data_IF_594888078972
#
_entry.id   IF_594888078972
#
_cell.length_a   1.000
_cell.length_b   1.000
_cell.length_c   1.000
_cell.angle_alpha   90.00
_cell.angle_beta   90.00
_cell.angle_gamma   90.00
#
_symmetry.space_group_name_H-M   'P 1'
#
loop_
_entity.id
_entity.type
_entity.pdbx_description
1 polymer ?
#
# COMPACT_ATOMS: atom_id res chain seq x y z
N UNK A 1 -54.78 -11.98 17.20
CA UNK A 1 -53.89 -11.67 18.33
C UNK A 1 -52.41 -11.35 17.11
N UNK A 2 -52.93 -12.02 16.12
CA UNK A 2 -51.74 -12.40 15.37
C UNK A 2 -51.37 -10.95 14.63
N UNK A 3 -51.72 -9.72 14.20
CA UNK A 3 -51.72 -8.59 13.76
C UNK A 3 -50.13 -7.74 14.52
N UNK A 4 -50.38 -7.76 16.11
CA UNK A 4 -49.61 -7.69 17.01
C UNK A 4 -48.12 -8.15 16.75
N UNK A 5 -48.22 -9.04 17.02
CA UNK A 5 -47.01 -10.24 16.57
C UNK A 5 -45.85 -9.71 15.13
N UNK A 6 -46.92 -9.80 13.95
CA UNK A 6 -46.52 -9.29 12.72
C UNK A 6 -45.30 -8.03 12.64
N UNK A 7 -46.42 -6.99 13.74
CA UNK A 7 -45.80 -5.80 13.68
C UNK A 7 -44.07 -5.59 14.50
N UNK A 8 -44.46 -6.48 15.72
CA UNK A 8 -43.36 -6.50 16.54
C UNK A 8 -41.72 -7.00 15.24
N UNK A 9 -42.24 -8.39 14.66
CA UNK A 9 -41.76 -8.49 13.33
C UNK A 9 -40.83 -7.79 13.01
N UNK A 10 -41.99 -7.40 11.96
CA UNK A 10 -41.47 -6.70 11.11
C UNK A 10 -40.84 -5.03 11.40
N UNK A 11 -40.86 -4.32 13.06
CA UNK A 11 -40.45 -3.72 13.44
C UNK A 11 -38.71 -3.81 13.70
N UNK A 12 -38.19 -5.15 14.10
CA UNK A 12 -37.02 -5.58 14.59
C UNK A 12 -35.89 -5.36 12.79
N UNK A 13 -37.16 -6.64 12.50
CA UNK A 13 -35.93 -6.33 10.94
C UNK A 13 -35.89 -5.28 10.54
N UNK A 14 -36.86 -3.50 10.34
CA UNK A 14 -36.18 -2.69 9.96
C UNK A 14 -35.44 -2.01 10.79
N UNK A 15 -35.23 -2.57 12.00
CA UNK A 15 -34.31 -1.78 12.84
C UNK A 15 -32.77 -2.29 12.39
N UNK A 16 -32.66 -3.72 11.81
CA UNK A 16 -31.37 -4.51 11.46
C UNK A 16 -30.88 -3.92 10.14
N UNK A 17 -32.09 -3.58 9.07
CA UNK A 17 -32.16 -3.30 7.73
C UNK A 17 -31.22 -1.34 8.19
N UNK A 18 -32.06 -0.87 8.82
CA UNK A 18 -31.41 0.21 9.05
C UNK A 18 -30.03 0.98 9.54
N UNK A 19 -29.93 -0.30 10.35
CA UNK A 19 -28.45 -0.30 11.24
C UNK A 19 -27.60 -0.60 10.38
N UNK A 20 -27.99 -1.34 9.57
CA UNK A 20 -26.86 -2.10 8.44
C UNK A 20 -26.30 -1.39 6.95
N UNK A 21 -27.45 -0.22 6.73
CA UNK A 21 -27.72 0.62 5.73
C UNK A 21 -26.67 2.13 6.82
N UNK A 22 -27.35 2.34 7.79
CA UNK A 22 -26.31 3.24 8.88
C UNK A 22 -24.63 3.10 8.35
N UNK A 23 -24.20 2.17 8.86
CA UNK A 23 -22.82 1.19 8.98
C UNK A 23 -22.10 1.97 7.58
N UNK A 24 -22.90 1.50 6.43
CA UNK A 24 -22.56 1.33 5.00
C UNK A 24 -22.23 3.15 4.96
N UNK A 25 -23.61 3.99 5.26
CA UNK A 25 -23.39 5.57 4.70
C UNK A 25 -21.99 5.91 5.64
N UNK A 26 -21.88 5.49 6.95
CA UNK A 26 -20.68 6.28 7.92
C UNK A 26 -19.74 5.70 7.40
N UNK A 27 -19.17 4.70 6.80
CA UNK A 27 -18.50 3.63 6.56
C UNK A 27 -17.86 5.16 4.86
N UNK A 28 -18.86 5.11 3.97
CA UNK A 28 -18.53 5.64 2.68
C UNK A 28 -18.47 7.44 3.24
N UNK A 29 -18.53 7.80 4.39
CA UNK A 29 -18.34 9.40 4.65
C UNK A 29 -17.07 9.54 5.70
N UNK A 30 -16.21 8.52 6.27
CA UNK A 30 -14.90 8.25 6.56
C UNK A 30 -14.47 8.59 5.28
N UNK A 31 -14.75 7.79 4.55
CA UNK A 31 -13.96 7.23 3.22
C UNK A 31 -13.62 8.94 2.46
N UNK A 32 -14.91 9.42 2.11
CA UNK A 32 -14.77 10.83 1.41
C UNK A 32 -14.21 11.97 2.45
N UNK A 33 -14.15 12.10 3.56
CA UNK A 33 -13.55 12.94 4.54
C UNK A 33 -11.99 12.81 4.47
N UNK A 34 -11.43 11.28 4.54
CA UNK A 34 -10.01 11.15 4.41
C UNK A 34 -9.64 11.94 3.08
N UNK A 35 -10.27 11.53 1.99
CA UNK A 35 -9.41 12.20 0.74
C UNK A 35 -10.32 13.87 0.80
N UNK A 36 -11.00 14.14 1.33
CA UNK A 36 -11.04 15.67 1.00
C UNK A 36 -9.52 16.65 1.63
N UNK A 37 -8.79 15.77 2.15
CA UNK A 37 -7.44 16.75 2.51
C UNK A 37 -6.41 16.17 1.36
N UNK A 38 -6.70 16.38 0.62
CA UNK A 38 -5.67 16.27 -0.52
C UNK A 38 -6.16 17.23 -2.17
N UNK A 39 -6.68 18.11 -1.91
CA UNK A 39 -6.97 18.96 -2.75
C UNK A 39 -6.52 20.55 -2.28
N UNK A 40 -4.85 20.83 -2.36
CA UNK A 40 -5.10 22.17 -3.46
C UNK A 40 -3.34 22.33 -3.18
N UNK A 41 -2.81 22.26 -4.45
CA UNK A 41 -1.74 23.21 -5.15
C UNK A 41 -1.03 22.15 -6.00
N UNK A 42 -2.19 22.15 -7.43
CA UNK A 42 -1.67 22.23 -8.60
C UNK A 42 -0.31 23.10 -8.84
N UNK A 43 1.16 22.34 -9.48
CA UNK A 43 1.95 22.89 -10.43
C UNK A 43 2.76 21.51 -10.88
N UNK A 44 2.13 21.01 -11.48
CA UNK A 44 3.09 20.12 -12.66
C UNK A 44 2.99 18.77 -11.88
N UNK A 45 2.48 17.59 -12.94
CA UNK A 45 2.75 16.57 -13.89
C UNK A 45 1.98 15.58 -13.52
N UNK A 46 1.29 15.69 -15.28
CA UNK A 46 0.40 14.30 -15.21
C UNK A 46 1.32 13.04 -15.31
N UNK A 47 1.06 12.19 -14.23
CA UNK A 47 0.72 10.65 -15.00
C UNK A 47 0.20 10.09 -13.25
N UNK A 48 -0.55 8.41 -13.69
CA UNK A 48 -1.04 7.62 -12.55
C UNK A 48 -2.04 8.06 -11.94
N UNK A 49 -3.28 7.83 -13.35
CA UNK A 49 -4.56 7.31 -13.61
C UNK A 49 -4.84 5.79 -14.21
N UNK A 50 -3.86 4.85 -13.60
CA UNK A 50 -3.97 3.42 -13.71
C UNK A 50 -2.93 2.72 -12.28
N UNK A 51 -4.19 2.02 -11.88
CA UNK A 51 -3.28 1.35 -10.51
C UNK A 51 -4.63 0.45 -10.39
N UNK A 52 -4.55 -0.08 -11.53
CA UNK A 52 -5.58 -1.50 -11.23
C UNK A 52 -4.82 -2.58 -12.31
N UNK A 53 -4.38 -3.78 -12.20
CA UNK A 53 -4.05 -4.39 -12.86
C UNK A 53 -2.44 -4.65 -13.64
N UNK A 54 -1.06 -4.83 -12.67
CA UNK A 54 -0.10 -5.35 -12.60
C UNK A 54 -0.15 -6.54 -11.80
N UNK A 55 -0.71 -7.43 -12.00
CA UNK A 55 -0.17 -8.68 -11.50
C UNK A 55 0.19 -9.25 -12.78
N UNK A 56 2.02 -9.78 -12.77
CA UNK A 56 2.51 -10.44 -13.28
C UNK A 56 3.46 -9.56 -14.56
N UNK A 57 4.61 -8.53 -13.49
CA UNK A 57 5.70 -8.26 -14.69
C UNK A 57 6.87 -9.17 -14.17
N UNK A 58 7.12 -10.07 -15.24
CA UNK A 58 8.59 -11.09 -14.98
C UNK A 58 9.46 -9.83 -14.07
N UNK A 59 10.20 -10.73 -13.22
CA UNK A 59 11.39 -10.14 -13.00
C UNK A 59 12.61 -10.37 -13.63
N UNK A 60 12.64 -9.65 -15.17
CA UNK A 60 13.87 -9.70 -16.08
C UNK A 60 14.66 -8.75 -15.29
N UNK A 61 15.84 -9.38 -15.41
CA UNK A 61 17.21 -8.43 -15.01
C UNK A 61 17.20 -6.82 -15.18
N UNK A 62 17.46 -6.03 -14.66
CA UNK A 62 18.18 -4.82 -15.14
C UNK A 62 18.92 -4.40 -16.05
N UNK A 63 19.08 -5.13 -16.75
CA UNK A 63 20.10 -4.86 -18.08
C UNK A 63 19.62 -3.43 -18.88
N UNK A 64 19.85 -2.35 -17.67
CA UNK A 64 19.61 -1.17 -18.90
C UNK A 64 19.60 -0.17 -17.49
N UNK A 65 20.60 1.07 -18.00
CA UNK A 65 20.37 2.62 -17.35
C UNK A 65 18.87 3.06 -17.12
N UNK A 66 18.22 2.46 -15.56
CA UNK A 66 17.04 2.84 -15.08
C UNK A 66 17.19 3.96 -14.78
N UNK A 67 16.20 4.90 -15.29
CA UNK A 67 16.26 6.30 -14.93
C UNK A 67 16.04 6.52 -13.26
N UNK A 68 16.76 7.25 -12.39
CA UNK A 68 16.71 7.81 -10.72
C UNK A 68 15.07 7.87 -10.33
N UNK A 69 14.78 8.35 -11.28
CA UNK A 69 13.24 8.36 -10.75
C UNK A 69 12.66 7.61 -10.25
N UNK A 70 12.49 6.31 -11.58
CA UNK A 70 12.03 4.65 -11.19
C UNK A 70 12.40 4.06 -9.93
N UNK A 71 13.83 4.23 -10.12
CA UNK A 71 14.57 3.59 -8.63
C UNK A 71 13.74 4.39 -7.48
N UNK A 72 13.71 5.50 -7.16
CA UNK A 72 13.02 6.11 -6.03
C UNK A 72 11.70 5.71 -6.13
N UNK A 73 10.80 5.73 -7.32
CA UNK A 73 9.57 5.49 -7.27
C UNK A 73 9.20 3.54 -6.32
N UNK A 74 10.02 2.62 -7.17
CA UNK A 74 10.17 1.16 -6.61
C UNK A 74 10.46 1.12 -5.32
N UNK A 75 11.61 1.91 -4.75
CA UNK A 75 11.71 1.78 -3.75
C UNK A 75 11.18 2.91 -2.59
N UNK A 76 9.96 3.13 -3.03
CA UNK A 76 9.51 4.38 -2.09
C UNK A 76 7.91 3.30 -1.82
N UNK A 77 7.89 2.56 -2.92
CA UNK A 77 6.80 1.36 -3.18
C UNK A 77 7.10 0.25 -2.60
N UNK A 78 8.32 -0.24 -2.57
CA UNK A 78 8.77 -1.15 -1.83
C UNK A 78 8.86 -0.96 -0.27
N UNK A 79 9.53 0.03 0.35
CA UNK A 79 8.92 0.36 2.41
C UNK A 79 7.84 0.51 2.70
N UNK A 80 6.94 1.47 1.77
CA UNK A 80 5.94 1.56 2.26
C UNK A 80 5.28 0.15 2.59
N UNK A 81 5.37 -0.34 1.45
CA UNK A 81 4.62 -2.01 1.32
C UNK A 81 5.11 -2.77 2.81
N UNK A 82 6.71 -2.07 2.94
CA UNK A 82 7.22 -3.63 4.00
C UNK A 82 6.93 -2.79 5.45
N UNK A 83 6.49 -1.78 5.77
CA UNK A 83 5.76 -0.87 6.39
C UNK A 83 4.66 -1.04 6.69
N UNK A 84 4.09 -2.59 7.46
CA UNK A 84 2.72 -2.70 7.78
C UNK A 84 1.82 -1.84 8.52
N UNK A 85 1.10 -0.34 7.84
CA UNK A 85 -0.09 -0.18 7.89
C UNK A 85 -0.28 1.24 9.12
N UNK A 86 1.37 1.46 9.20
CA UNK A 86 1.65 2.70 10.54
C UNK A 86 2.55 3.88 9.86
N UNK A 87 2.13 4.43 8.58
CA UNK A 87 2.78 5.98 7.77
C UNK A 87 1.58 6.85 9.01
N UNK A 88 1.79 7.66 9.71
CA UNK A 88 1.42 8.79 10.13
C UNK A 88 2.00 10.37 9.45
N UNK A 89 3.07 9.71 8.81
CA UNK A 89 4.06 10.63 8.01
C UNK A 89 4.30 10.22 6.52
N UNK A 90 4.47 11.74 5.69
CA UNK A 90 4.60 11.93 4.27
C UNK A 90 6.29 10.83 4.19
N UNK A 91 6.79 9.66 4.10
CA UNK A 91 7.27 9.04 3.52
C UNK A 91 8.03 9.45 2.02
N UNK A 92 9.28 9.82 2.12
CA UNK A 92 10.03 10.67 1.15
C UNK A 92 11.33 10.00 0.94
N UNK A 93 12.09 9.91 -0.17
CA UNK A 93 13.68 9.29 -0.70
C UNK A 93 13.93 10.50 -1.00
N UNK A 94 14.98 10.97 -0.39
CA UNK A 94 15.61 12.43 -0.82
C UNK A 94 16.95 12.08 -1.39
N UNK A 95 17.66 10.91 -1.60
CA UNK A 95 18.58 10.21 -2.14
C UNK A 95 19.30 9.14 -1.79
N UNK A 96 19.41 8.29 -2.85
CA UNK A 96 19.73 7.14 -2.71
C UNK A 96 21.77 7.03 -2.96
N UNK A 97 22.43 6.21 -2.47
CA UNK A 97 23.81 5.77 -3.24
C UNK A 97 24.18 4.39 -2.99
N UNK A 98 24.33 3.70 -4.51
CA UNK A 98 24.61 2.13 -4.46
C UNK A 98 26.09 2.70 -3.88
N UNK A 99 26.15 1.10 -2.68
CA UNK A 99 27.57 1.14 -2.57
C UNK A 99 27.94 0.44 -3.37
N UNK A 100 29.48 0.58 -3.95
CA UNK A 100 30.29 -0.52 -4.43
C UNK A 100 30.81 -1.61 -3.48
N UNK A 101 30.40 -2.81 -4.16
CA UNK A 101 30.80 -3.85 -3.02
C UNK A 101 32.09 -4.36 -2.87
N UNK A 102 32.71 -3.19 -2.22
CA UNK A 102 33.97 -3.38 -1.92
C UNK A 102 34.62 -4.15 -0.72
N UNK A 103 33.88 -5.27 -0.37
CA UNK A 103 34.23 -5.93 1.14
C UNK A 103 35.36 -6.78 0.64
N UNK A 104 35.92 -6.68 1.53
CA UNK A 104 37.36 -7.41 1.75
C UNK A 104 37.68 -8.95 1.36
N UNK A 105 38.33 -9.80 0.55
CA UNK A 105 37.65 -10.75 -0.16
C UNK A 105 37.64 -11.99 1.47
N UNK A 106 38.52 -11.66 2.18
CA UNK A 106 38.30 -12.37 3.78
C UNK A 106 36.69 -12.82 3.91
N UNK A 107 36.42 -11.23 4.07
CA UNK A 107 34.70 -11.01 4.75
C UNK A 107 33.86 -11.58 3.25
N UNK A 108 33.68 -11.66 1.87
CA UNK A 108 33.07 -12.24 1.25
C UNK A 108 33.59 -14.10 1.30
N UNK A 109 34.51 -14.07 1.51
CA UNK A 109 34.70 -16.05 1.68
C UNK A 109 34.39 -16.71 3.02
N UNK A 110 34.22 -15.88 4.17
CA UNK A 110 33.86 -16.23 5.33
C UNK A 110 32.15 -16.33 5.26
N UNK A 111 31.35 -15.63 4.58
CA UNK A 111 29.96 -15.30 4.06
C UNK A 111 30.13 -16.37 3.62
N UNK A 112 30.67 -16.82 2.35
CA UNK A 112 30.28 -17.53 1.43
C UNK A 112 30.42 -19.51 1.88
N UNK A 113 31.62 -19.53 2.97
CA UNK A 113 31.77 -21.09 3.51
C UNK A 113 30.61 -20.90 4.08
N UNK A 114 29.67 -19.90 5.27
CA UNK A 114 28.89 -19.73 6.17
C UNK A 114 27.29 -20.16 5.47
N UNK A 115 27.38 -19.69 4.31
CA UNK A 115 25.89 -20.06 3.37
C UNK A 115 26.14 -21.78 2.83
N UNK A 116 27.29 -21.74 2.62
CA UNK A 116 27.46 -23.23 1.69
C UNK A 116 27.36 -24.25 2.77
N UNK A 117 27.53 -24.31 4.45
CA UNK A 117 27.21 -25.06 5.27
C UNK A 117 26.10 -25.27 6.14
N UNK A 118 25.60 -24.10 5.88
CA UNK A 118 24.03 -23.88 6.66
C UNK A 118 22.69 -24.34 5.43
N UNK A 119 23.00 -23.79 4.15
CA UNK A 119 22.04 -24.60 3.25
C UNK A 119 22.70 -26.10 3.17
#
# INVERSE_FOLDING_TARGET
MDGLLRILNNVGVILVILSLVGIIIVRILIQKRDNAHTEHKDADKEAVSNSENLENKNIGEPTGNVPEDELVAVLTAAVMASMKGQHVYNFRIKSFKRLPQNTPIWNRAGRMEYISNKL
#
